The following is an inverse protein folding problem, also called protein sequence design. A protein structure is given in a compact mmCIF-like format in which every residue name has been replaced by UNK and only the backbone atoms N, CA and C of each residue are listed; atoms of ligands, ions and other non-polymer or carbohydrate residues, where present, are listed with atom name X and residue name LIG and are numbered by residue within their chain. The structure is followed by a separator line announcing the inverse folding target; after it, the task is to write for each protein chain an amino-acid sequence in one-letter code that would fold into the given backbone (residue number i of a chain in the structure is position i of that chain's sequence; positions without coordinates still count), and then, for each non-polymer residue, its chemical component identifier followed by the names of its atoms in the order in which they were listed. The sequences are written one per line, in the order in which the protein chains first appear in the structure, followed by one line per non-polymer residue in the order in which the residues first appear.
data_IF_306320176919
#
_entry.id   IF_306320176919
#
_cell.length_a   1.000
_cell.length_b   1.000
_cell.length_c   1.000
_cell.angle_alpha   90.00
_cell.angle_beta   90.00
_cell.angle_gamma   90.00
#
_symmetry.space_group_name_H-M   'P 1'
#
loop_
_entity.id
_entity.type
_entity.pdbx_description
1 polymer ?
#
# COMPACT_ATOMS: atom_id res chain seq x y z
N UNK A 1 -8.07 4.42 -14.29
CA UNK A 1 -7.33 5.74 -14.54
C UNK A 1 -7.06 6.87 -13.85
N UNK A 2 -5.70 7.31 -13.58
CA UNK A 2 -5.23 8.03 -12.41
C UNK A 2 -5.26 8.95 -12.97
N UNK A 3 -5.37 10.13 -11.99
CA UNK A 3 -5.55 11.96 -12.05
C UNK A 3 -3.81 11.83 -11.49
N UNK A 4 -2.80 12.52 -12.27
CA UNK A 4 -1.55 13.53 -11.69
C UNK A 4 -2.05 14.64 -11.37
N UNK A 5 -1.54 15.12 -10.04
CA UNK A 5 -1.66 16.41 -9.78
C UNK A 5 -0.39 16.65 -9.07
N UNK A 6 1.06 17.46 -10.10
CA UNK A 6 1.51 17.53 -9.27
C UNK A 6 2.27 19.04 -9.30
N UNK A 7 3.13 19.22 -8.35
CA UNK A 7 3.09 20.49 -7.99
C UNK A 7 1.54 21.18 -7.14
N UNK A 8 1.57 22.73 -7.62
CA UNK A 8 0.28 23.16 -6.41
C UNK A 8 -0.81 22.30 -6.92
N UNK A 9 -0.94 21.76 -8.03
CA UNK A 9 -2.29 21.41 -8.50
C UNK A 9 -2.85 20.69 -7.04
N UNK A 10 -2.06 19.45 -5.92
CA UNK A 10 -2.61 19.14 -5.24
C UNK A 10 -1.70 19.70 -4.14
N UNK A 11 -1.62 20.29 -3.39
CA UNK A 11 -1.51 20.48 -1.89
C UNK A 11 -1.96 19.69 -0.36
N UNK A 12 -3.16 19.05 -1.07
CA UNK A 12 -3.66 18.75 0.52
C UNK A 12 -4.88 17.48 -0.27
N UNK A 13 -4.46 16.17 -0.08
CA UNK A 13 -5.06 15.07 -0.59
C UNK A 13 -5.97 14.48 0.74
N UNK A 14 -7.37 14.22 0.29
CA UNK A 14 -8.31 13.40 1.69
C UNK A 14 -8.29 11.99 0.95
N UNK A 15 -8.06 11.30 1.87
CA UNK A 15 -8.32 9.89 1.42
C UNK A 15 -9.10 9.40 2.31
N UNK A 16 -10.59 9.51 1.48
CA UNK A 16 -11.50 9.09 2.20
C UNK A 16 -12.02 7.36 2.39
N UNK A 17 -12.04 6.62 3.46
CA UNK A 17 -12.05 4.85 3.46
C UNK A 17 -11.11 3.61 2.69
N UNK A 18 -11.76 3.03 2.96
CA UNK A 18 -10.52 1.62 2.45
C UNK A 18 -10.94 1.62 0.72
N UNK A 19 -9.56 1.54 -0.22
CA UNK A 19 -9.60 1.28 -1.73
C UNK A 19 -9.94 0.16 -2.04
N UNK A 20 -11.54 -0.44 -1.38
CA UNK A 20 -11.14 -1.99 -1.72
C UNK A 20 -12.23 -2.31 -3.44
N UNK A 21 -12.30 -1.18 -4.26
CA UNK A 21 -12.95 -1.41 -5.42
C UNK A 21 -14.13 -1.29 -5.09
N UNK A 22 -15.30 -1.25 -6.24
CA UNK A 22 -16.70 -0.75 -6.22
C UNK A 22 -17.23 -2.12 -7.76
N UNK A 23 -16.47 -2.64 -8.39
CA UNK A 23 -16.52 -3.41 -9.21
C UNK A 23 -17.34 -4.75 -8.71
N UNK A 24 -18.06 -5.14 -9.81
CA UNK A 24 -18.51 -6.62 -8.58
C UNK A 24 -17.41 -7.92 -8.91
N UNK A 25 -16.51 -7.76 -9.90
CA UNK A 25 -15.21 -8.71 -9.71
C UNK A 25 -14.63 -8.30 -8.42
N UNK A 26 -14.33 -7.50 -8.15
CA UNK A 26 -13.45 -6.96 -7.15
C UNK A 26 -14.13 -7.03 -5.97
N UNK A 27 -15.81 -6.61 -5.86
CA UNK A 27 -16.08 -6.87 -4.25
C UNK A 27 -16.34 -8.33 -4.47
N UNK A 28 -16.39 -9.56 -5.56
CA UNK A 28 -16.40 -11.04 -5.64
C UNK A 28 -14.72 -11.24 -4.74
N UNK A 29 -13.49 -10.65 -5.53
CA UNK A 29 -12.42 -11.12 -5.06
C UNK A 29 -12.18 -10.64 -3.75
N UNK A 30 -12.47 -9.63 -3.27
CA UNK A 30 -12.33 -9.48 -1.80
C UNK A 30 -13.06 -10.28 -0.84
N UNK A 31 -14.29 -10.57 -1.18
CA UNK A 31 -15.00 -11.48 -0.20
C UNK A 31 -14.35 -12.95 -0.40
N UNK A 32 -14.17 -13.44 -2.00
CA UNK A 32 -13.50 -14.52 -2.02
C UNK A 32 -12.67 -14.84 -1.14
N UNK A 33 -11.32 -13.85 -1.41
CA UNK A 33 -10.09 -13.97 -0.77
C UNK A 33 -9.79 -13.07 0.68
N UNK A 34 -10.81 -13.11 1.15
CA UNK A 34 -11.08 -12.10 2.04
C UNK A 34 -9.54 -12.58 3.71
N UNK A 35 -9.23 -11.91 3.95
CA UNK A 35 -7.83 -12.29 5.03
C UNK A 35 -6.73 -12.69 4.52
N UNK A 36 -6.47 -12.83 2.96
CA UNK A 36 -5.05 -13.29 2.04
C UNK A 36 -4.36 -12.72 2.12
N UNK A 37 -3.35 -13.24 2.17
CA UNK A 37 -2.31 -12.04 1.68
C UNK A 37 -2.27 -11.34 0.54
N UNK A 38 -3.14 -11.66 -0.36
CA UNK A 38 -3.18 -10.94 -1.75
C UNK A 38 -3.85 -9.78 -2.08
N UNK A 39 -4.51 -9.59 -1.19
CA UNK A 39 -5.78 -8.77 -0.70
C UNK A 39 -5.32 -7.91 0.17
N UNK A 40 -4.19 -8.33 1.11
CA UNK A 40 -4.02 -7.15 1.68
C UNK A 40 -2.54 -6.56 1.62
N UNK A 41 -1.71 -7.20 0.78
CA UNK A 41 -0.59 -6.28 -0.66
C UNK A 41 -1.51 -5.79 -1.75
N UNK A 42 -2.58 -5.82 -2.21
CA UNK A 42 -3.74 -4.90 -2.89
C UNK A 42 -4.16 -4.09 -2.26
N UNK A 43 -4.21 -3.99 -1.24
CA UNK A 43 -5.27 -2.32 -0.25
C UNK A 43 -3.65 -2.05 -0.36
N UNK A 44 -2.43 -2.69 0.37
CA UNK A 44 -1.57 -1.61 0.32
C UNK A 44 -0.55 -0.69 -0.27
N UNK A 45 -0.48 -1.30 -1.66
CA UNK A 45 -0.48 -1.04 -2.99
C UNK A 45 -1.53 0.44 -3.24
N UNK A 46 -2.43 -0.25 -2.99
CA UNK A 46 -3.73 1.11 -3.46
C UNK A 46 -3.51 2.26 -2.64
N UNK A 47 -3.53 2.09 -1.24
CA UNK A 47 -3.14 3.38 -0.51
C UNK A 47 -1.81 3.98 -0.73
N UNK A 48 -0.53 3.60 -0.66
CA UNK A 48 0.67 3.92 -1.33
C UNK A 48 0.44 4.88 -2.84
N UNK A 49 0.07 4.22 -3.72
CA UNK A 49 -0.44 4.86 -5.15
C UNK A 49 -1.44 6.02 -5.04
N UNK A 50 -2.91 6.43 -3.67
CA UNK A 50 -3.36 6.99 -3.54
C UNK A 50 -2.46 7.73 -2.43
N UNK A 51 -1.86 7.80 -1.69
CA UNK A 51 -0.76 9.22 -1.27
C UNK A 51 -0.07 9.61 -2.06
N UNK A 52 0.40 8.98 -3.24
CA UNK A 52 1.82 9.24 -3.77
C UNK A 52 1.22 9.64 -5.17
N UNK A 53 -0.47 10.40 -5.41
CA UNK A 53 -0.97 11.72 -6.05
C UNK A 53 -0.29 12.76 -6.00
N UNK A 54 -0.17 13.23 -5.00
CA UNK A 54 0.44 14.82 -4.72
C UNK A 54 1.34 14.95 -4.50
N UNK A 55 2.13 14.31 -4.74
CA UNK A 55 3.62 14.21 -4.71
C UNK A 55 4.41 13.25 -5.62
N UNK A 56 5.36 13.75 -6.40
CA UNK A 56 5.83 13.25 -7.72
C UNK A 56 7.00 13.41 -8.09
N UNK A 57 7.18 14.61 -7.24
CA UNK A 57 8.99 14.86 -7.32
C UNK A 57 9.59 15.49 -6.32
N UNK A 58 10.83 15.21 -6.23
CA UNK A 58 11.88 15.94 -5.08
C UNK A 58 11.23 17.69 -4.57
N UNK A 59 10.58 18.28 -5.28
CA UNK A 59 10.88 19.37 -4.57
C UNK A 59 9.05 19.30 -4.29
N UNK A 60 7.93 18.21 -4.75
CA UNK A 60 6.76 18.26 -4.24
C UNK A 60 6.53 18.11 -3.00
N UNK A 61 5.41 18.34 -2.22
CA UNK A 61 4.48 18.40 -1.05
C UNK A 61 3.04 18.16 -0.75
N UNK A 62 2.50 17.13 0.05
CA UNK A 62 1.23 17.25 -0.24
C UNK A 62 0.86 16.47 1.41
N UNK A 63 0.31 17.80 1.56
CA UNK A 63 -0.30 16.55 3.12
C UNK A 63 -1.67 15.89 2.70
N UNK A 64 -1.41 14.72 3.41
CA UNK A 64 -2.35 13.23 3.10
C UNK A 64 -3.04 13.31 4.46
N UNK A 65 -4.33 13.82 4.43
CA UNK A 65 -5.24 13.01 5.42
C UNK A 65 -5.93 11.81 5.14
N UNK A 66 -6.12 10.75 5.80
CA UNK A 66 -6.38 9.23 6.07
C UNK A 66 -8.11 9.04 7.08
N UNK A 67 -8.97 9.34 6.43
CA UNK A 67 -10.24 9.58 7.12
C UNK A 67 -11.05 8.08 6.88
N UNK A 68 -12.02 7.57 7.76
CA UNK A 68 -13.01 6.81 7.74
C UNK A 68 -12.22 5.16 8.70
N UNK A 69 -13.03 5.16 9.50
CA UNK A 69 -13.24 4.05 10.31
C UNK A 69 -12.36 2.36 9.67
N UNK A 70 -12.88 2.31 8.74
CA UNK A 70 -11.91 0.96 8.30
C UNK A 70 -10.83 1.12 7.38
N UNK A 71 -10.51 2.32 7.08
CA UNK A 71 -9.26 2.36 6.60
C UNK A 71 -8.36 2.61 7.86
N UNK A 72 -8.28 3.32 8.95
CA UNK A 72 -7.56 3.64 10.20
C UNK A 72 -7.74 2.15 10.69
N UNK A 73 -8.76 1.41 10.48
CA UNK A 73 -8.90 0.22 11.35
C UNK A 73 -8.07 -0.99 10.46
N UNK A 74 -7.90 -0.61 9.56
CA UNK A 74 -6.72 -1.03 8.53
C UNK A 74 -5.48 -1.21 8.54
N UNK A 75 -4.69 0.38 8.54
CA UNK A 75 -4.15 0.72 9.20
C UNK A 75 -3.45 0.05 10.79
N UNK A 76 -4.23 0.26 11.61
CA UNK A 76 -3.75 -0.08 13.09
C UNK A 76 -3.65 -1.67 12.94
N UNK A 77 -3.57 -2.29 12.32
CA UNK A 77 -3.45 -4.22 12.33
C UNK A 77 -2.04 -4.29 11.97
N UNK A 78 -1.00 -4.66 12.46
CA UNK A 78 -0.05 -5.22 12.47
C UNK A 78 0.66 -5.69 11.32
N UNK A 79 -0.41 -6.69 11.21
CA UNK A 79 -0.44 -7.98 9.62
C UNK A 79 -0.99 -7.46 8.62
N UNK A 80 -1.45 -5.83 8.45
CA UNK A 80 -1.88 -5.46 7.52
C UNK A 80 -0.25 -4.75 7.13
N UNK A 81 -0.02 -3.73 8.32
CA UNK A 81 0.68 -2.37 8.54
C UNK A 81 2.17 -2.32 7.56
N UNK A 82 3.06 -4.12 7.98
CA UNK A 82 3.79 -4.44 7.56
C UNK A 82 4.13 -4.66 5.27
N UNK A 83 2.76 -4.67 4.77
CA UNK A 83 2.85 -4.63 3.63
C UNK A 83 3.05 -3.24 2.61
N UNK A 84 3.25 -2.07 3.55
CA UNK A 84 3.41 -1.04 3.31
C UNK A 84 5.38 -0.83 3.22
N UNK A 85 5.50 0.27 2.54
CA UNK A 85 7.14 0.43 2.38
C UNK A 85 7.51 0.83 3.74
N UNK A 86 8.38 0.94 3.65
CA UNK A 86 9.27 1.02 5.27
C UNK A 86 9.19 3.14 5.21
N UNK A 87 8.87 3.72 3.82
CA UNK A 87 8.96 4.85 4.09
C UNK A 87 7.55 5.45 4.35
N UNK A 88 6.59 4.66 3.82
CA UNK A 88 4.84 4.75 4.31
C UNK A 88 4.94 4.60 5.61
N UNK A 89 5.32 3.64 6.03
CA UNK A 89 5.28 3.55 7.68
C UNK A 89 5.81 4.29 8.57
N UNK A 90 6.59 4.95 8.24
CA UNK A 90 7.15 6.01 9.09
C UNK A 90 6.84 7.43 8.87
N UNK A 91 6.44 7.60 7.33
CA UNK A 91 5.32 8.77 7.33
C UNK A 91 3.84 8.41 8.09
N UNK A 92 3.27 7.59 8.06
CA UNK A 92 2.06 7.21 8.98
C UNK A 92 1.99 7.32 10.27
N UNK A 93 3.49 6.68 10.70
CA UNK A 93 3.95 6.48 12.05
C UNK A 93 3.83 8.20 12.17
N UNK A 94 4.70 8.81 12.13
CA UNK A 94 5.21 10.09 12.25
C UNK A 94 3.54 11.14 12.43
N UNK A 95 3.02 10.93 11.17
CA UNK A 95 1.14 11.45 11.29
C UNK A 95 0.54 10.85 12.08
N UNK A 96 0.40 10.15 12.69
CA UNK A 96 0.20 9.17 13.79
C UNK A 96 0.28 9.82 15.40
N UNK A 97 1.08 10.38 15.69
CA UNK A 97 2.31 11.18 16.54
C UNK A 97 1.93 12.73 16.59
N UNK A 98 1.72 12.84 15.38
CA UNK A 98 0.94 14.24 15.23
C UNK A 98 -0.56 14.75 15.46
N UNK A 99 -1.20 13.67 14.94
CA UNK A 99 -2.80 13.56 14.49
C UNK A 99 -2.79 13.59 16.47
N UNK A 100 -2.11 12.73 17.49
CA UNK A 100 -2.14 13.29 18.92
C UNK A 100 -2.40 14.06 19.34
N UNK A 101 -2.17 14.75 19.02
CA UNK A 101 -1.33 16.69 19.56
C UNK A 101 -2.20 17.41 18.99
N UNK A 102 -3.23 17.35 18.19
CA UNK A 102 -4.74 17.74 17.52
C UNK A 102 -5.58 18.13 18.10
N UNK A 103 -6.00 18.94 19.05
CA UNK A 103 -6.78 19.15 19.47
C UNK A 103 -8.48 19.41 19.19
N UNK A 104 -8.26 20.34 17.73
CA UNK A 104 -9.52 20.71 17.40
C UNK A 104 -9.29 21.14 15.96
N UNK A 105 -10.22 21.75 15.15
CA UNK A 105 -10.27 21.54 13.63
C UNK A 105 -9.21 22.95 13.14
N UNK A 106 -9.14 24.08 14.17
CA UNK A 106 -7.91 25.11 14.12
C UNK A 106 -6.55 24.35 14.62
N UNK A 107 -6.55 23.77 15.28
CA UNK A 107 -5.21 23.08 15.32
C UNK A 107 -4.65 22.29 14.22
N UNK A 108 -5.41 21.00 13.92
CA UNK A 108 -5.23 21.09 12.72
C UNK A 108 -5.27 21.72 11.11
N UNK A 109 -5.92 22.64 11.30
CA UNK A 109 -5.76 23.60 10.38
C UNK A 109 -4.28 24.29 10.47
N UNK A 110 -4.19 24.62 11.55
CA UNK A 110 -2.30 24.93 11.77
C UNK A 110 -1.66 23.99 11.29
N UNK A 111 -1.55 22.82 11.39
CA UNK A 111 -0.67 21.95 11.27
C UNK A 111 -0.42 21.98 9.45
N UNK A 112 -1.16 21.44 9.02
CA UNK A 112 -1.11 21.85 7.87
C UNK A 112 -0.99 22.72 7.24
N UNK A 113 -1.05 23.99 7.55
CA UNK A 113 -0.84 25.59 7.10
C UNK A 113 0.72 25.20 7.55
N UNK A 114 1.78 24.50 8.60
CA UNK A 114 3.26 24.73 8.73
C UNK A 114 3.61 23.75 7.72
N UNK A 115 3.19 22.58 6.91
CA UNK A 115 3.65 21.82 5.89
C UNK A 115 3.52 22.75 4.58
N UNK A 116 2.17 23.36 4.40
CA UNK A 116 2.27 24.19 2.87
C UNK A 116 2.98 25.39 2.85
N UNK A 117 3.81 26.26 4.24
CA UNK A 117 4.29 27.04 4.50
C UNK A 117 5.93 26.50 4.50
N UNK A 118 5.84 25.41 3.95
CA UNK A 118 7.48 24.44 4.69
C UNK A 118 7.99 25.64 5.75
N UNK A 119 7.27 25.17 6.07
CA UNK A 119 7.85 25.78 7.69
C UNK A 119 9.10 24.71 8.24
N UNK A 120 10.33 25.41 8.76
CA UNK A 120 11.72 24.87 8.95
C UNK A 120 11.85 23.90 9.66
N UNK A 121 10.63 24.21 10.96
CA UNK A 121 11.15 22.88 11.77
C UNK A 121 10.38 21.44 11.37
N UNK A 122 9.13 21.79 10.76
CA UNK A 122 8.20 20.72 9.91
C UNK A 122 9.02 19.76 8.97
N UNK A 123 9.82 21.03 7.94
CA UNK A 123 10.76 20.36 7.13
C UNK A 123 12.10 19.20 7.52
N UNK A 124 12.34 19.75 8.81
CA UNK A 124 13.65 19.51 9.46
C UNK A 124 13.51 18.03 9.96
N UNK A 125 11.95 18.10 11.09
CA UNK A 125 11.33 16.45 10.99
C UNK A 125 11.14 15.45 10.54
N UNK A 126 10.46 16.08 9.14
CA UNK A 126 10.56 15.04 8.36
C UNK A 126 11.57 14.56 7.79
N UNK A 127 12.37 15.43 7.23
CA UNK A 127 13.91 14.60 6.61
C UNK A 127 14.80 13.85 7.93
N UNK A 128 14.31 14.29 9.33
CA UNK A 128 15.13 13.56 9.96
C UNK A 128 14.44 12.41 10.34
N UNK A 129 13.36 11.85 9.95
CA UNK A 129 12.20 10.90 10.12
C UNK A 129 12.71 9.87 9.17
N UNK A 130 12.41 10.28 8.33
CA UNK A 130 13.02 9.56 6.73
C UNK A 130 14.17 9.08 6.48
N UNK A 131 15.51 9.81 7.10
CA UNK A 131 16.80 9.19 7.47
C UNK A 131 17.20 8.51 8.22
N UNK A 132 16.34 8.53 9.63
CA UNK A 132 16.20 7.07 10.24
C UNK A 132 16.52 5.96 10.08
N UNK A 133 15.03 5.98 8.62
CA UNK A 133 14.51 4.53 7.89
C UNK A 133 15.80 3.53 7.55
N UNK A 134 15.83 1.90 7.76
CA UNK A 134 16.59 1.58 7.37
C UNK A 134 16.32 0.50 6.88
N UNK A 135 16.53 0.76 5.54
CA UNK A 135 15.38 -0.14 4.29
C UNK A 135 15.94 -1.68 4.74
N UNK A 136 14.74 -2.15 5.25
CA UNK A 136 14.66 -3.43 5.72
C UNK A 136 14.07 -4.41 4.57
N UNK A 137 13.46 -3.73 3.66
CA UNK A 137 12.37 -4.16 2.27
C UNK A 137 13.63 -5.04 1.45
N UNK A 138 13.91 -6.21 2.63
CA UNK A 138 14.08 -6.98 1.35
C UNK A 138 12.96 -8.34 0.83
N UNK A 139 13.66 -8.43 -0.56
CA UNK A 139 12.56 -8.94 -1.61
C UNK A 139 12.34 -10.76 -0.87
N UNK A 140 10.88 -10.46 -1.38
CA UNK A 140 10.46 -11.97 -0.76
C UNK A 140 10.80 -12.77 -1.97
N UNK A 141 11.60 -13.58 -1.86
CA UNK A 141 12.07 -14.64 -2.51
C UNK A 141 10.97 -15.56 -3.16
N UNK A 142 10.23 -16.08 -1.68
CA UNK A 142 9.32 -16.71 -2.28
C UNK A 142 8.33 -16.21 -3.23
N UNK A 143 7.59 -15.34 -2.86
CA UNK A 143 6.69 -15.05 -4.18
C UNK A 143 7.12 -14.36 -5.59
N UNK A 144 8.32 -14.08 -5.50
CA UNK A 144 9.15 -14.16 -6.71
C UNK A 144 8.70 -15.67 -7.77
N UNK A 145 9.28 -16.70 -6.76
CA UNK A 145 9.34 -17.99 -7.04
C UNK A 145 7.65 -18.56 -7.87
N UNK A 146 6.70 -17.64 -7.09
CA UNK A 146 5.46 -17.89 -7.03
C UNK A 146 5.02 -17.40 -8.25
N UNK A 147 5.23 -16.32 -8.40
CA UNK A 147 4.79 -15.34 -9.42
C UNK A 147 5.56 -16.22 -10.98
N UNK A 148 6.77 -16.38 -11.04
CA UNK A 148 8.02 -16.94 -11.68
C UNK A 148 7.11 -18.28 -12.36
N UNK A 149 6.26 -19.06 -11.66
CA UNK A 149 5.46 -20.65 -11.86
C UNK A 149 4.18 -20.08 -12.38
N UNK A 150 3.34 -19.43 -12.02
CA UNK A 150 2.25 -18.61 -12.45
C UNK A 150 1.95 -18.56 -13.86
N UNK A 151 2.99 -17.48 -14.21
CA UNK A 151 3.59 -16.69 -15.52
C UNK A 151 3.80 -17.92 -16.32
N UNK A 152 4.88 -18.85 -16.04
CA UNK A 152 5.42 -19.64 -16.96
C UNK A 152 3.72 -20.72 -17.48
N UNK A 153 3.29 -21.32 -16.46
CA UNK A 153 1.90 -22.40 -16.50
C UNK A 153 1.01 -21.02 -17.42
N UNK A 154 0.21 -19.84 -17.00
CA UNK A 154 -0.48 -19.04 -18.38
C UNK A 154 0.07 -18.81 -19.22
N UNK A 155 1.47 -18.97 -19.40
CA UNK A 155 2.32 -19.08 -21.15
C UNK A 155 1.96 -20.56 -21.61
N UNK A 156 1.67 -21.66 -20.82
CA UNK A 156 1.64 -22.98 -21.33
C UNK A 156 0.36 -22.73 -21.70
N UNK A 157 -0.62 -22.59 -20.40
CA UNK A 157 -2.16 -22.48 -21.04
C UNK A 157 -2.62 -21.48 -22.10
N UNK A 158 -1.93 -20.64 -22.32
CA UNK A 158 -2.46 -19.51 -23.58
C UNK A 158 -1.87 -20.07 -24.81
N UNK A 159 -0.69 -21.16 -24.80
CA UNK A 159 -0.14 -22.02 -26.12
C UNK A 159 -0.76 -23.18 -26.19
N UNK A 160 -1.94 -23.29 -25.38
CA UNK A 160 -2.59 -24.71 -25.48
C UNK A 160 -1.52 -26.00 -25.37
N UNK A 161 -0.98 -25.69 -24.38
CA UNK A 161 -0.26 -27.04 -23.83
C UNK A 161 -0.94 -27.05 -21.90
N UNK A 162 -2.21 -27.24 -22.10
CA UNK A 162 -3.11 -27.22 -20.72
C UNK A 162 -2.52 -28.11 -20.12
N UNK A 163 -1.88 -29.96 -20.23
CA UNK A 163 -1.66 -30.56 -19.51
C UNK A 163 0.10 -29.79 -18.70
N UNK A 164 0.81 -29.23 -19.37
CA UNK A 164 1.90 -28.78 -18.81
C UNK A 164 1.82 -28.11 -18.09
N UNK A 165 0.79 -27.03 -18.41
CA UNK A 165 0.40 -26.36 -17.45
C UNK A 165 -0.29 -26.43 -16.04
N UNK A 166 -0.93 -27.40 -16.35
CA UNK A 166 -1.47 -28.26 -14.80
C UNK A 166 -0.37 -28.91 -14.05
N UNK A 167 0.30 -29.89 -15.03
CA UNK A 167 1.37 -30.59 -14.12
C UNK A 167 2.72 -29.29 -13.37
N UNK A 168 2.73 -28.37 -14.29
CA UNK A 168 3.72 -26.81 -13.22
C UNK A 168 3.17 -26.68 -12.31
N UNK A 169 1.78 -25.95 -12.01
CA UNK A 169 0.79 -26.23 -11.09
C UNK A 169 1.19 -26.73 -9.65
N UNK A 170 0.93 -28.32 -9.93
CA UNK A 170 0.53 -29.26 -8.93
C UNK A 170 2.24 -29.48 -8.44
N UNK A 171 3.53 -29.75 -9.01
CA UNK A 171 4.91 -29.66 -8.96
C UNK A 171 4.82 -28.83 -7.73
N UNK A 172 4.62 -27.05 -8.25
CA UNK A 172 4.81 -26.53 -7.15
C UNK A 172 3.85 -26.49 -6.08
N UNK A 173 2.52 -26.66 -6.29
CA UNK A 173 2.14 -26.56 -5.11
C UNK A 173 2.49 -27.68 -4.07
N UNK A 174 2.65 -29.04 -4.46
CA UNK A 174 3.25 -30.17 -4.01
C UNK A 174 4.73 -29.98 -3.07
N UNK A 175 5.74 -29.23 -3.81
CA UNK A 175 6.75 -28.48 -3.30
C UNK A 175 6.91 -27.48 -2.00
N UNK A 176 5.80 -26.47 -2.47
CA UNK A 176 5.62 -25.75 -1.68
C UNK A 176 5.08 -25.83 0.04
N UNK A 177 6.32 -25.90 0.98
CA UNK A 177 5.59 -26.35 2.37
C UNK A 177 4.62 -25.29 2.71
N UNK A 178 4.97 -23.97 2.25
CA UNK A 178 4.36 -22.69 2.94
C UNK A 178 3.39 -21.52 2.06
N UNK A 179 2.60 -22.12 1.23
CA UNK A 179 1.34 -21.31 0.76
C UNK A 179 0.25 -21.64 1.80
N UNK A 180 0.02 -20.31 1.90
CA UNK A 180 -1.31 -19.41 2.56
C UNK A 180 -2.60 -20.60 1.74
N UNK A 181 -3.36 -21.09 2.58
CA UNK A 181 -4.00 -22.03 2.11
C UNK A 181 -5.33 -21.23 0.89
N UNK A 182 -5.58 -20.17 1.03
CA UNK A 182 -6.02 -19.07 0.26
C UNK A 182 -5.92 -18.97 -1.04
N UNK A 183 -4.07 -19.38 -1.27
CA UNK A 183 -3.73 -19.47 -2.62
C UNK A 183 -3.79 -20.96 -3.17
N UNK A 184 -4.18 -21.99 -2.74
CA UNK A 184 -4.37 -23.17 -3.07
C UNK A 184 -5.75 -23.36 -3.03
N UNK A 185 -6.74 -22.48 -3.28
CA UNK A 185 -7.86 -22.73 -3.60
C UNK A 185 -8.52 -22.49 -4.78
#
# INVERSE_FOLDING_TARGET
DGIDLPGDSCRLLIMSGLPTGTSGYELFRASALYGGVTITRMLAQRIEQGMGRGARGSGDHCVVLLAGADLAAWIAKDTNFRFLTSATRAQLEMGSEISKEVKDLKDLAQTIKRSFDRDKGWTEYHAETLAELVDEDKPDELHFGQAATERKAFNLWHNGYHDQAISKIEKYLADAKALDPQTRG
#
